data_IF_092647267846
#
_entry.id   IF_092647267846
#
_cell.length_a   1.000
_cell.length_b   1.000
_cell.length_c   1.000
_cell.angle_alpha   90.00
_cell.angle_beta   90.00
_cell.angle_gamma   90.00
#
_symmetry.space_group_name_H-M   'P 1'
#
loop_
_entity.id
_entity.type
_entity.pdbx_description
1 polymer ?
#
# COMPACT_ATOMS: atom_id res chain seq x y z
N UNK A 1 -6.15 28.37 -14.83
CA UNK A 1 -5.40 28.06 -14.67
C UNK A 1 -5.22 27.52 -15.07
N UNK A 2 -4.50 27.49 -15.20
CA UNK A 2 -4.16 26.74 -15.43
C UNK A 2 -3.61 26.27 -15.42
N UNK A 3 -2.78 26.71 -15.12
CA UNK A 3 -2.16 26.12 -14.84
C UNK A 3 -1.87 25.17 -14.42
N UNK A 4 -1.98 25.06 -13.67
CA UNK A 4 -2.23 24.08 -13.11
C UNK A 4 -2.77 23.36 -14.14
N UNK A 5 -3.38 23.39 -14.30
CA UNK A 5 -3.82 22.19 -14.05
C UNK A 5 -3.40 21.09 -15.12
N UNK A 6 -2.54 22.02 -15.76
CA UNK A 6 -1.80 20.50 -15.82
C UNK A 6 -1.46 19.94 -15.52
N UNK A 7 -1.32 19.46 -15.26
CA UNK A 7 -1.01 19.10 -14.19
C UNK A 7 -0.93 18.40 -13.36
N UNK A 8 -1.33 18.81 -12.84
CA UNK A 8 -1.95 18.56 -12.35
C UNK A 8 -2.58 17.98 -12.78
N UNK A 9 -2.76 17.80 -12.82
CA UNK A 9 -4.29 16.93 -12.84
C UNK A 9 -4.26 17.18 -11.83
N UNK A 10 -4.51 17.37 -12.13
CA UNK A 10 -5.59 17.49 -11.43
C UNK A 10 -5.84 17.30 -10.73
N UNK A 11 -5.15 18.56 -10.41
CA UNK A 11 -6.02 18.33 -9.60
C UNK A 11 -6.10 19.36 -8.75
N UNK A 12 -5.85 19.54 -8.92
CA UNK A 12 -5.76 20.41 -8.62
C UNK A 12 -6.79 21.12 -8.58
N UNK A 13 -6.98 20.95 -8.90
CA UNK A 13 -7.48 22.34 -8.65
C UNK A 13 -8.93 22.40 -7.70
N UNK A 14 -8.86 22.26 -7.81
CA UNK A 14 -9.19 22.99 -6.44
C UNK A 14 -10.65 22.04 -6.05
N UNK A 15 -10.83 21.31 -5.07
CA UNK A 15 -11.29 20.22 -4.74
C UNK A 15 -11.97 21.56 -3.33
N UNK A 16 -12.87 22.00 -3.83
CA UNK A 16 -13.24 22.88 -2.65
C UNK A 16 -14.67 22.69 -1.77
N UNK A 17 -15.29 21.48 -1.95
CA UNK A 17 -16.39 21.30 -1.33
C UNK A 17 -15.80 19.51 -0.85
N UNK A 18 -16.80 19.45 0.19
CA UNK A 18 -16.52 17.96 1.24
C UNK A 18 -16.64 16.74 0.29
N UNK A 19 -17.44 16.74 -0.50
CA UNK A 19 -17.43 15.85 -1.19
C UNK A 19 -16.43 15.29 -2.37
N UNK A 20 -16.25 16.39 -2.67
CA UNK A 20 -14.60 16.34 -3.09
C UNK A 20 -13.65 15.36 -2.39
N UNK A 21 -13.23 16.12 -1.66
CA UNK A 21 -12.59 15.11 -0.65
C UNK A 21 -12.99 14.05 -0.23
N UNK A 22 -13.81 13.34 -0.08
CA UNK A 22 -14.16 12.57 0.11
C UNK A 22 -14.16 11.28 -0.86
N UNK A 23 -14.20 11.88 -2.19
CA UNK A 23 -13.75 10.77 -3.64
C UNK A 23 -12.33 11.15 -3.52
N UNK A 24 -11.73 12.04 -3.56
CA UNK A 24 -10.05 12.22 -3.33
C UNK A 24 -9.76 10.76 -2.06
N UNK A 25 -10.31 10.81 -1.33
CA UNK A 25 -10.02 9.56 0.08
C UNK A 25 -10.28 8.59 -0.21
N UNK A 26 -11.46 7.95 -1.24
CA UNK A 26 -12.19 6.92 -1.65
C UNK A 26 -11.14 6.50 -2.49
N UNK A 27 -10.68 7.41 -3.60
CA UNK A 27 -9.52 6.38 -4.56
C UNK A 27 -8.00 7.03 -4.57
N UNK A 28 -7.50 7.15 -2.87
CA UNK A 28 -6.45 7.82 -2.35
C UNK A 28 -5.22 6.57 -3.36
N UNK A 29 -5.56 5.70 -3.81
CA UNK A 29 -4.64 4.32 -4.50
C UNK A 29 -4.13 5.08 -5.69
N UNK A 30 -2.57 5.38 -5.55
CA UNK A 30 -2.15 6.52 -6.95
C UNK A 30 -0.91 5.67 -6.89
N UNK A 31 -0.42 5.37 -6.37
CA UNK A 31 0.95 4.40 -6.43
C UNK A 31 1.55 3.55 -5.38
N UNK A 32 1.35 2.18 -5.78
CA UNK A 32 1.49 1.18 -5.08
C UNK A 32 3.34 0.70 -5.32
N UNK A 33 3.78 0.60 -3.59
CA UNK A 33 5.58 0.06 -4.12
C UNK A 33 4.84 -1.54 -3.59
N UNK A 34 5.80 -2.67 -4.07
CA UNK A 34 5.78 -3.82 -3.33
C UNK A 34 6.94 -3.96 -3.49
N UNK A 35 7.58 -4.53 -1.68
CA UNK A 35 8.91 -4.54 -1.85
C UNK A 35 8.80 -6.47 -0.98
N UNK A 36 9.56 -7.22 -1.74
CA UNK A 36 9.42 -8.67 -1.86
C UNK A 36 10.77 -9.05 -2.28
N UNK A 37 11.27 -10.33 -1.73
CA UNK A 37 12.85 -10.68 -2.55
C UNK A 37 12.24 -12.38 -3.42
N UNK A 38 11.29 -12.78 -3.44
CA UNK A 38 11.10 -13.41 -3.80
C UNK A 38 10.45 -12.95 -5.59
N UNK A 39 11.03 -13.56 -6.76
CA UNK A 39 10.33 -13.22 -7.46
C UNK A 39 9.07 -13.79 -8.25
N UNK A 40 8.85 -15.24 -7.67
CA UNK A 40 7.50 -15.55 -7.34
C UNK A 40 6.50 -15.23 -6.67
N UNK A 41 6.88 -14.68 -5.88
CA UNK A 41 6.05 -13.50 -4.63
C UNK A 41 5.28 -12.46 -5.18
N UNK A 42 6.70 -11.79 -5.92
CA UNK A 42 5.93 -10.74 -6.72
C UNK A 42 5.30 -10.40 -7.83
N UNK A 43 5.57 -11.82 -8.58
CA UNK A 43 4.36 -11.77 -9.99
C UNK A 43 2.97 -12.13 -9.47
N UNK A 44 2.85 -12.87 -8.10
CA UNK A 44 1.62 -13.46 -7.29
C UNK A 44 1.25 -11.66 -7.01
N UNK A 45 1.66 -11.15 -5.91
CA UNK A 45 1.05 -9.95 -5.86
C UNK A 45 1.21 -8.63 -7.01
N UNK A 46 1.57 -9.24 -7.96
CA UNK A 46 1.33 -7.79 -8.88
C UNK A 46 0.07 -7.99 -9.76
N UNK A 47 0.06 -9.26 -9.94
CA UNK A 47 -1.09 -10.09 -10.94
C UNK A 47 -2.40 -9.64 -10.03
N UNK A 48 -2.25 -10.09 -8.39
CA UNK A 48 -3.81 -9.78 -7.62
C UNK A 48 -3.97 -8.08 -7.64
N UNK A 49 -2.91 -7.18 -7.33
CA UNK A 49 -2.97 -5.57 -7.17
C UNK A 49 -3.57 -5.75 -8.83
N UNK A 50 -3.21 -5.73 -9.98
CA UNK A 50 -3.48 -5.31 -10.97
C UNK A 50 -5.19 -5.59 -11.29
N UNK A 51 -5.41 -7.26 -10.94
CA UNK A 51 -6.51 -7.48 -11.49
C UNK A 51 -7.70 -6.66 -10.40
N UNK A 52 -7.25 -6.39 -9.10
CA UNK A 52 -7.95 -6.09 -8.41
C UNK A 52 -8.41 -4.33 -8.41
N UNK A 53 -7.28 -3.88 -8.99
CA UNK A 53 -7.57 -2.34 -8.90
C UNK A 53 -8.15 -1.82 -10.32
N UNK A 54 -8.00 -3.04 -11.47
CA UNK A 54 -9.02 -2.61 -12.62
C UNK A 54 -10.46 -3.38 -12.78
N UNK A 55 -10.75 -4.49 -11.93
CA UNK A 55 -11.91 -4.23 -11.71
C UNK A 55 -12.64 -2.86 -10.56
N UNK A 56 -11.82 -1.99 -9.97
CA UNK A 56 -12.56 -1.55 -9.61
C UNK A 56 -12.24 0.05 -9.98
N UNK A 57 -11.94 -0.42 -11.16
CA UNK A 57 -11.30 1.37 -12.50
C UNK A 57 -10.11 2.01 -12.26
N UNK A 58 -9.58 1.85 -11.21
CA UNK A 58 -8.06 2.01 -10.68
C UNK A 58 -7.34 1.80 -11.28
N UNK A 59 -5.97 2.60 -11.78
CA UNK A 59 -4.90 2.27 -12.57
C UNK A 59 -4.01 3.04 -11.51
N UNK A 60 -3.10 2.33 -10.46
CA UNK A 60 -2.31 3.05 -9.86
C UNK A 60 -0.98 2.81 -10.42
N UNK A 61 0.21 3.78 -10.18
CA UNK A 61 1.27 3.21 -10.44
C UNK A 61 1.98 2.31 -9.78
N UNK A 62 2.58 1.24 -10.24
CA UNK A 62 3.19 -0.08 -8.88
C UNK A 62 4.65 0.13 -9.49
N UNK A 63 5.24 -0.24 -8.76
CA UNK A 63 6.75 -0.54 -8.94
C UNK A 63 6.56 -1.71 -8.22
N UNK A 64 7.68 -2.59 -8.44
CA UNK A 64 8.60 -3.81 -7.61
C UNK A 64 9.75 -3.09 -7.37
N UNK A 65 10.19 -3.75 -5.59
CA UNK A 65 11.40 -3.95 -5.51
C UNK A 65 11.80 -4.90 -4.57
N UNK A 66 13.47 -5.06 -4.54
CA UNK A 66 13.53 -6.70 -4.34
C UNK A 66 14.63 -6.04 -3.39
N UNK A 67 14.61 -5.27 -2.57
CA UNK A 67 16.06 -4.80 -1.67
C UNK A 67 15.34 -3.52 -1.03
N UNK A 68 15.86 -3.60 -0.08
CA UNK A 68 15.36 -2.39 1.48
C UNK A 68 16.01 -0.85 0.78
N UNK A 69 17.17 -0.80 0.32
CA UNK A 69 17.80 0.16 -0.27
C UNK A 69 17.68 0.83 -1.28
N UNK A 70 16.93 0.32 -2.60
CA UNK A 70 15.95 0.51 -3.64
C UNK A 70 14.69 1.07 -3.13
N UNK A 71 14.00 0.55 -2.11
CA UNK A 71 12.54 0.62 -1.56
C UNK A 71 12.42 2.20 -1.30
N UNK A 72 13.58 2.14 -0.04
CA UNK A 72 13.47 3.40 0.75
C UNK A 72 14.21 4.69 0.18
N UNK A 73 14.90 4.28 -0.89
CA UNK A 73 15.39 5.51 -1.60
C UNK A 73 14.22 6.46 -2.31
N UNK A 74 13.48 5.10 -3.25
CA UNK A 74 12.29 5.34 -3.70
C UNK A 74 11.10 6.17 -2.72
N UNK A 75 11.02 5.55 -1.31
CA UNK A 75 10.26 6.12 -0.55
C UNK A 75 10.46 7.26 -0.21
N UNK A 76 11.85 7.86 -0.11
CA UNK A 76 12.20 9.14 0.17
C UNK A 76 12.06 10.65 -0.92
N UNK A 77 12.41 9.71 -1.79
CA UNK A 77 12.00 10.94 -3.47
C UNK A 77 10.35 11.10 -3.41
N UNK A 78 9.95 9.72 -3.57
CA UNK A 78 8.09 10.25 -3.68
C UNK A 78 7.45 10.02 -3.11
N UNK A 79 6.51 10.18 -1.99
CA UNK A 79 5.84 9.55 -1.26
C UNK A 79 4.91 8.45 -1.81
N UNK A 80 4.59 7.41 -0.95
CA UNK A 80 4.13 6.21 -1.40
C UNK A 80 2.78 6.44 -0.96
N UNK A 81 1.21 5.99 -1.88
CA UNK A 81 -0.15 5.79 -0.90
C UNK A 81 -0.17 4.55 -0.39
N UNK A 82 0.87 3.67 -1.03
CA UNK A 82 0.39 2.60 -0.59
C UNK A 82 1.62 1.38 -0.75
N UNK A 83 1.81 0.40 -0.14
CA UNK A 83 2.92 -0.39 0.18
C UNK A 83 2.21 -1.81 0.81
N UNK A 84 2.82 -3.11 -0.32
CA UNK A 84 2.80 -4.16 0.40
C UNK A 84 4.15 -4.32 0.48
N UNK A 85 4.63 -5.29 1.79
CA UNK A 85 5.39 -5.58 2.49
C UNK A 85 5.32 -6.98 2.58
N UNK A 86 6.56 -7.72 1.95
CA UNK A 86 6.68 -9.22 1.83
C UNK A 86 7.97 -9.87 1.92
N UNK A 87 8.42 -9.39 3.03
CA UNK A 87 9.86 -9.75 3.06
C UNK A 87 10.12 -11.02 4.63
N UNK A 88 10.97 -12.37 4.95
CA UNK A 88 10.77 -12.85 5.63
C UNK A 88 11.28 -12.92 6.63
N UNK A 89 10.71 -12.76 7.79
CA UNK A 89 11.35 -12.58 9.38
C UNK A 89 11.48 -11.62 9.92
N UNK A 90 12.66 -11.23 10.56
CA UNK A 90 12.75 -9.63 11.02
C UNK A 90 13.17 -8.35 9.84
N UNK A 91 13.40 -9.37 8.58
CA UNK A 91 13.61 -8.41 8.16
C UNK A 91 12.32 -8.10 7.52
N UNK A 92 11.34 -8.05 7.51
CA UNK A 92 9.84 -7.23 7.15
C UNK A 92 9.41 -6.66 8.10
N UNK A 93 9.65 -7.09 9.48
CA UNK A 93 9.47 -6.19 10.81
C UNK A 93 10.06 -5.14 10.69
N UNK A 94 11.33 -4.58 10.14
CA UNK A 94 12.68 -3.78 10.06
C UNK A 94 11.93 -2.66 9.01
N UNK A 95 11.70 -3.55 7.70
CA UNK A 95 10.93 -2.54 6.98
C UNK A 95 9.82 -2.15 7.18
N UNK A 96 9.03 -2.63 7.91
CA UNK A 96 7.71 -1.90 8.17
C UNK A 96 7.62 -0.63 9.48
N UNK A 97 8.90 -1.51 10.26
CA UNK A 97 9.15 -0.33 10.89
C UNK A 97 9.40 1.11 10.34
N UNK A 98 11.04 0.77 9.51
CA UNK A 98 11.39 2.05 8.94
C UNK A 98 10.11 3.00 8.03
N UNK A 99 9.25 2.02 7.07
CA UNK A 99 8.17 2.39 6.48
C UNK A 99 7.37 3.04 7.19
N UNK A 100 6.87 2.84 8.38
CA UNK A 100 5.61 3.76 9.12
C UNK A 100 6.53 4.84 9.31
N UNK A 101 7.59 5.15 9.80
CA UNK A 101 8.60 6.11 10.68
C UNK A 101 8.78 7.06 9.57
N UNK A 102 9.12 6.65 8.52
CA UNK A 102 9.72 7.72 7.11
C UNK A 102 8.38 8.18 6.39
N UNK A 103 7.53 7.15 6.65
CA UNK A 103 5.94 7.97 5.75
C UNK A 103 4.49 7.40 6.62
N UNK A 104 4.77 8.03 7.49
CA UNK A 104 3.33 8.07 8.63
C UNK A 104 2.04 8.10 7.96
N UNK A 105 1.42 8.09 6.57
CA UNK A 105 0.79 8.36 6.10
C UNK A 105 0.33 7.20 5.18
N UNK A 106 1.41 6.62 4.87
CA UNK A 106 1.46 5.47 3.86
C UNK A 106 0.84 4.43 4.09
N UNK A 107 -0.14 3.25 3.53
CA UNK A 107 -1.15 2.35 3.88
C UNK A 107 -0.10 0.99 3.86
N UNK A 108 -0.28 0.52 4.41
CA UNK A 108 0.49 -1.04 4.61
C UNK A 108 -0.03 -2.63 4.56
N UNK A 109 -0.18 -3.54 3.52
CA UNK A 109 -0.36 -3.98 3.92
C UNK A 109 0.73 -5.09 3.96
N UNK A 110 1.00 -6.30 5.17
CA UNK A 110 2.04 -6.82 5.69
C UNK A 110 1.99 -7.87 5.58
N UNK A 111 2.93 -9.18 4.65
CA UNK A 111 2.77 -10.28 4.57
C UNK A 111 4.37 -11.15 5.12
N UNK A 112 3.93 -12.02 6.31
CA UNK A 112 5.11 -12.39 6.86
C UNK A 112 5.09 -14.23 6.86
N UNK A 113 5.99 -14.55 7.17
CA UNK A 113 6.41 -16.20 7.46
C UNK A 113 6.21 -16.28 8.95
N UNK A 114 6.24 -15.12 9.50
CA UNK A 114 6.47 -15.26 10.82
C UNK A 114 5.19 -14.16 11.29
N UNK A 115 4.75 -14.55 12.97
CA UNK A 115 3.16 -13.79 13.42
C UNK A 115 3.78 -12.77 14.29
N UNK A 116 3.55 -11.99 13.36
CA UNK A 116 4.42 -10.44 13.64
C UNK A 116 2.37 -9.27 14.01
N UNK A 117 1.35 -10.18 14.42
CA UNK A 117 0.49 -9.61 13.69
C UNK A 117 0.71 -8.32 15.39
N UNK A 118 0.50 -8.59 16.40
CA UNK A 118 0.93 -7.50 17.19
C UNK A 118 1.61 -6.26 16.86
N UNK A 119 2.69 -6.75 16.39
CA UNK A 119 3.42 -5.96 15.30
C UNK A 119 3.04 -4.84 14.59
N UNK A 120 2.08 -6.10 13.81
CA UNK A 120 1.18 -4.92 13.05
C UNK A 120 0.58 -3.71 13.26
N UNK A 121 -0.36 -4.41 14.55
CA UNK A 121 -0.98 -3.44 15.15
C UNK A 121 -0.72 -2.42 15.76
N UNK A 122 0.32 -2.71 16.34
CA UNK A 122 1.52 -1.16 17.16
C UNK A 122 1.72 0.02 15.31
N UNK A 123 1.77 -1.09 14.26
CA UNK A 123 3.07 -0.13 13.87
C UNK A 123 1.64 0.46 12.45
N UNK A 124 0.34 0.02 12.76
CA UNK A 124 -0.92 0.35 12.17
C UNK A 124 -0.99 0.12 10.70
N UNK A 125 -0.13 -1.37 10.25
CA UNK A 125 -0.61 -1.67 9.18
C UNK A 125 -2.19 -1.94 9.07
N UNK A 126 -2.45 -1.87 7.97
CA UNK A 126 -3.98 -1.84 7.71
C UNK A 126 -4.41 -3.29 7.82
N UNK A 127 -3.77 -4.06 7.02
CA UNK A 127 -3.93 -5.45 7.26
C UNK A 127 -2.38 -6.50 7.07
N UNK A 128 -2.71 -7.45 7.95
CA UNK A 128 -1.42 -8.39 8.32
C UNK A 128 -1.99 -10.06 7.58
N UNK A 129 -0.83 -10.28 6.92
CA UNK A 129 -1.29 -12.12 5.90
C UNK A 129 -0.14 -12.53 6.67
N UNK A 130 -0.78 -13.45 7.20
CA UNK A 130 0.51 -14.45 7.67
C UNK A 130 0.38 -15.80 5.97
N UNK A 131 2.05 -16.10 5.62
CA UNK A 131 1.67 -17.17 5.05
C UNK A 131 1.32 -18.05 5.40
N UNK A 132 0.73 -18.98 4.09
CA UNK A 132 0.96 -18.61 3.01
C UNK A 132 -0.44 -17.71 2.26
N UNK A 133 0.38 -16.80 1.95
CA UNK A 133 -0.61 -15.91 1.57
C UNK A 133 -1.88 -16.21 0.02
N UNK A 134 -3.20 -16.57 0.84
CA UNK A 134 -4.45 -16.32 -0.46
C UNK A 134 -4.71 -15.61 -1.24
N UNK A 135 -5.29 -15.46 -2.51
CA UNK A 135 -5.99 -14.76 -3.10
C UNK A 135 -7.18 -14.06 -2.39
N UNK A 136 -8.20 -14.78 -1.69
CA UNK A 136 -9.15 -14.26 -1.01
C UNK A 136 -8.48 -13.30 0.09
N UNK A 137 -7.83 -13.91 1.33
CA UNK A 137 -7.08 -12.81 2.26
C UNK A 137 -6.11 -11.93 1.43
N UNK A 138 -5.85 -11.81 0.67
CA UNK A 138 -5.43 -10.71 -0.14
C UNK A 138 -6.39 -9.60 -0.34
N UNK A 139 -7.33 -10.27 -1.97
CA UNK A 139 -8.01 -9.21 -1.85
C UNK A 139 -9.16 -8.59 -0.39
N UNK A 140 -9.38 -8.94 0.59
CA UNK A 140 -9.92 -8.42 1.85
C UNK A 140 -8.78 -7.30 1.94
N UNK A 141 -7.50 -7.51 2.31
CA UNK A 141 -6.61 -6.55 1.94
C UNK A 141 -6.98 -5.20 1.70
N UNK A 142 -7.24 -5.67 -0.13
CA UNK A 142 -7.07 -4.51 -1.05
C UNK A 142 -8.88 -3.78 -0.58
N UNK A 143 -9.44 -4.40 -0.19
CA UNK A 143 -10.63 -3.53 -0.09
C UNK A 143 -10.51 -2.63 1.23
N UNK A 144 -9.88 -3.13 2.39
CA UNK A 144 -9.40 -1.97 2.82
C UNK A 144 -8.82 -0.54 2.58
N UNK A 145 -8.14 -0.76 2.04
CA UNK A 145 -7.38 0.38 1.06
C UNK A 145 -8.54 0.92 0.39
N UNK A 146 -8.97 0.19 -0.42
CA UNK A 146 -10.43 0.83 -1.20
C UNK A 146 -11.41 1.73 -0.28
N UNK A 147 -11.48 0.98 1.06
CA UNK A 147 -12.62 1.49 1.20
C UNK A 147 -12.22 2.99 2.25
N UNK A 148 -10.80 3.17 2.38
CA UNK A 148 -10.37 4.42 3.38
C UNK A 148 -10.39 4.25 4.40
N UNK A 149 -10.88 3.10 5.14
CA UNK A 149 -10.99 2.95 6.48
C UNK A 149 -9.63 2.43 6.91
N UNK A 150 -9.72 2.90 7.97
CA UNK A 150 -8.50 2.43 9.11
C UNK A 150 -8.92 1.35 9.82
N UNK A 151 -8.54 0.15 9.93
CA UNK A 151 -8.80 -0.90 10.62
C UNK A 151 -8.27 -0.47 12.58
N UNK A 152 -8.71 -0.30 13.17
CA UNK A 152 -8.12 -0.08 14.55
C UNK A 152 -6.96 -0.50 14.46
N UNK A 153 -6.26 -1.28 14.07
CA UNK A 153 -4.82 -1.99 13.91
C UNK A 153 -5.06 -3.55 12.94
N UNK A 154 -4.16 -4.64 12.91
CA UNK A 154 -4.45 -5.07 11.27
C UNK A 154 -5.38 -6.21 11.88
N UNK A 155 -6.22 -6.20 11.10
CA UNK A 155 -7.20 -7.25 10.92
C UNK A 155 -5.91 -8.54 10.53
N UNK A 156 -6.57 -9.66 11.76
CA UNK A 156 -5.92 -11.28 11.80
C UNK A 156 -6.09 -11.99 10.62
N UNK A 157 -5.45 -12.62 10.04
CA UNK A 157 -6.15 -13.45 8.97
C UNK A 157 -5.63 -15.12 10.04
#
# INVERSE_FOLDING_TARGET
AKWLEKTMPVRILKAENANDGARERRHAVYRIAVLTSSRAQEAFLAEQISRFCAEHCLFPKMDCYHDQESFFEAARNEPLTNAVIALPGVDGLNAVEHLRALCPQTRIIWCSDLDFSLHAFRLRADYFLLEPVTEAALRQGFRIWLDGKKSGGAALV
#
